data_IF_244159109523
#
_entry.id   IF_244159109523
#
_cell.length_a   1.000
_cell.length_b   1.000
_cell.length_c   1.000
_cell.angle_alpha   90.00
_cell.angle_beta   90.00
_cell.angle_gamma   90.00
#
_symmetry.space_group_name_H-M   'P 1'
#
loop_
_entity.id
_entity.type
_entity.pdbx_description
1 polymer ?
#
# COMPACT_ATOMS: atom_id res chain seq x y z
N UNK A 1 5.01 -9.06 -27.33
CA UNK A 1 6.18 -10.20 -26.68
C UNK A 1 6.93 -9.63 -25.36
N UNK A 2 7.51 -8.53 -25.34
CA UNK A 2 7.79 -7.83 -24.14
C UNK A 2 7.25 -8.11 -22.41
N UNK A 3 5.76 -8.24 -22.38
CA UNK A 3 4.71 -8.84 -21.66
C UNK A 3 5.60 -9.52 -20.47
N UNK A 4 5.99 -10.89 -21.60
CA UNK A 4 5.84 -12.01 -21.24
C UNK A 4 7.60 -12.02 -20.23
N UNK A 5 8.45 -11.43 -20.80
CA UNK A 5 9.37 -11.31 -20.79
C UNK A 5 9.44 -10.54 -19.31
N UNK A 6 9.03 -9.34 -19.23
CA UNK A 6 9.12 -8.40 -18.15
C UNK A 6 8.37 -9.50 -16.83
N UNK A 7 7.54 -10.03 -16.78
CA UNK A 7 6.84 -10.60 -15.86
C UNK A 7 8.03 -12.18 -15.28
N UNK A 8 8.67 -12.52 -16.73
CA UNK A 8 9.42 -13.82 -16.44
C UNK A 8 11.28 -13.35 -15.54
N UNK A 9 11.38 -11.87 -15.86
CA UNK A 9 13.19 -12.04 -15.53
C UNK A 9 13.14 -11.34 -14.13
N UNK A 10 11.91 -11.04 -13.65
CA UNK A 10 12.10 -11.22 -11.62
C UNK A 10 11.86 -12.32 -11.04
N UNK A 11 11.13 -13.78 -11.82
CA UNK A 11 10.91 -14.53 -11.22
C UNK A 11 12.14 -15.41 -11.82
N UNK A 12 13.34 -14.80 -12.58
CA UNK A 12 14.23 -15.63 -12.79
C UNK A 12 15.59 -15.33 -12.06
N UNK A 13 15.91 -13.86 -11.59
CA UNK A 13 16.20 -13.33 -11.09
C UNK A 13 16.71 -13.30 -9.21
N UNK A 14 15.17 -13.31 -9.08
CA UNK A 14 15.29 -13.29 -8.02
C UNK A 14 13.69 -15.11 -7.39
N UNK A 15 14.34 -15.79 -7.25
CA UNK A 15 13.82 -16.89 -7.22
C UNK A 15 13.45 -17.42 -5.69
N UNK A 16 11.78 -17.94 -6.20
CA UNK A 16 10.88 -18.12 -5.03
C UNK A 16 11.44 -18.58 -3.47
N UNK A 17 12.23 -19.80 -3.82
CA UNK A 17 12.58 -20.13 -2.18
C UNK A 17 14.16 -19.41 -1.71
N UNK A 18 15.11 -18.97 -2.47
CA UNK A 18 15.82 -18.01 -2.52
C UNK A 18 15.80 -17.02 -1.71
N UNK A 19 14.61 -16.04 -2.37
CA UNK A 19 13.68 -14.30 -1.80
C UNK A 19 13.31 -15.15 -0.58
N UNK A 20 12.62 -15.88 -0.81
CA UNK A 20 11.74 -15.72 0.56
C UNK A 20 12.36 -16.21 1.77
N UNK A 21 13.79 -17.18 1.51
CA UNK A 21 14.35 -17.21 2.83
C UNK A 21 15.68 -15.89 2.82
N UNK A 22 15.98 -15.16 1.69
CA UNK A 22 16.39 -14.10 2.34
C UNK A 22 15.76 -13.05 2.89
N UNK A 23 14.57 -12.64 2.93
CA UNK A 23 13.79 -11.89 3.14
C UNK A 23 13.35 -12.48 4.58
N UNK A 24 13.33 -13.29 4.69
CA UNK A 24 12.49 -13.93 6.30
C UNK A 24 14.32 -14.26 7.14
N UNK A 25 15.44 -14.06 6.74
CA UNK A 25 16.66 -13.98 7.36
C UNK A 25 17.07 -11.94 7.63
N UNK A 26 16.49 -11.56 6.72
CA UNK A 26 17.25 -10.38 6.67
C UNK A 26 15.63 -9.40 7.98
N UNK A 27 14.44 -9.81 7.98
CA UNK A 27 13.07 -9.42 8.49
C UNK A 27 14.01 -10.22 10.41
N UNK A 28 13.84 -11.00 10.28
CA UNK A 28 14.63 -11.42 11.83
C UNK A 28 15.21 -11.03 12.26
N UNK A 29 16.80 -10.31 11.68
CA UNK A 29 18.04 -9.42 12.06
C UNK A 29 17.67 -8.34 12.20
N UNK A 30 16.73 -7.60 11.68
CA UNK A 30 15.96 -6.46 11.63
C UNK A 30 15.09 -6.13 12.99
N UNK A 31 14.71 -6.72 13.06
CA UNK A 31 13.60 -6.85 14.41
C UNK A 31 14.48 -6.83 15.53
N UNK A 32 15.53 -7.41 15.51
CA UNK A 32 16.28 -7.73 16.49
C UNK A 32 17.08 -6.41 17.06
N UNK A 33 17.46 -5.60 15.80
CA UNK A 33 18.40 -4.83 15.45
C UNK A 33 17.93 -3.06 15.68
N UNK A 34 16.69 -3.40 14.92
CA UNK A 34 15.85 -1.98 14.88
C UNK A 34 14.58 -1.79 15.97
N UNK A 35 14.82 -2.40 17.30
CA UNK A 35 13.36 -2.43 17.87
C UNK A 35 12.90 -1.04 17.96
N UNK A 36 13.27 0.06 17.57
CA UNK A 36 12.70 1.21 17.57
C UNK A 36 11.45 1.37 16.29
N UNK A 37 12.53 1.35 15.28
CA UNK A 37 11.60 1.34 14.11
C UNK A 37 10.18 0.68 14.19
N UNK A 38 8.89 1.00 13.37
CA UNK A 38 7.63 0.25 12.82
C UNK A 38 7.75 -1.08 12.10
N UNK A 39 6.81 -1.61 12.11
CA UNK A 39 7.06 -2.34 11.36
C UNK A 39 7.02 -2.87 9.57
N UNK A 40 6.28 -1.68 9.46
CA UNK A 40 6.75 -1.27 8.10
C UNK A 40 7.69 -0.61 7.75
N UNK A 41 8.53 0.36 7.70
CA UNK A 41 9.40 0.52 8.02
C UNK A 41 11.10 -0.29 8.20
N UNK A 42 10.56 -1.75 9.04
CA UNK A 42 11.06 -2.97 9.03
C UNK A 42 11.09 -3.40 7.90
N UNK A 43 10.01 -3.51 6.97
CA UNK A 43 9.79 -3.91 6.12
C UNK A 43 10.37 -3.28 4.46
N UNK A 44 10.22 -2.12 4.72
CA UNK A 44 10.80 -1.01 3.70
C UNK A 44 12.26 -1.37 3.69
N UNK A 45 12.90 -1.33 5.08
CA UNK A 45 14.80 -1.71 5.21
C UNK A 45 14.82 -3.12 4.29
N UNK A 46 13.97 -4.15 4.68
CA UNK A 46 14.13 -5.23 4.55
C UNK A 46 14.66 -5.64 2.63
N UNK A 47 12.78 -4.87 2.02
CA UNK A 47 13.09 -4.91 0.82
C UNK A 47 14.29 -3.96 0.05
N UNK A 48 14.64 -3.24 0.58
CA UNK A 48 15.70 -2.20 0.35
C UNK A 48 17.17 -3.34 0.21
N UNK A 49 17.49 -3.78 1.45
CA UNK A 49 18.62 -5.30 1.10
C UNK A 49 18.05 -6.11 -0.04
N UNK A 50 16.95 -6.46 -0.17
CA UNK A 50 16.79 -7.63 -1.00
C UNK A 50 17.03 -7.15 -2.61
N UNK A 51 16.44 -5.81 -2.86
CA UNK A 51 17.01 -5.22 -4.14
C UNK A 51 17.96 -5.36 -4.39
N UNK A 52 19.14 -4.46 -3.09
CA UNK A 52 20.68 -4.65 -2.99
C UNK A 52 21.28 -6.15 -3.84
N UNK A 53 20.60 -7.11 -2.81
CA UNK A 53 21.68 -8.70 -2.92
C UNK A 53 21.14 -9.12 -4.45
N UNK A 54 20.09 -8.94 -4.91
CA UNK A 54 19.56 -9.57 -5.98
C UNK A 54 19.78 -8.70 -7.48
N UNK A 55 20.77 -7.31 -6.84
CA UNK A 55 20.92 -6.32 -7.99
C UNK A 55 19.23 -5.59 -8.80
N UNK A 56 18.84 -5.33 -8.28
CA UNK A 56 17.26 -5.01 -8.88
C UNK A 56 16.48 -3.59 -8.16
N UNK A 57 15.28 -3.23 -8.98
CA UNK A 57 15.00 -2.19 -8.07
C UNK A 57 14.35 -2.53 -6.82
N UNK A 58 14.44 -1.38 -6.05
CA UNK A 58 13.54 -1.60 -4.90
C UNK A 58 11.33 -2.00 -5.26
N UNK A 59 11.09 -1.61 -6.42
CA UNK A 59 9.67 -1.98 -7.07
C UNK A 59 9.84 -3.16 -7.18
N UNK A 60 10.85 -3.71 -8.29
CA UNK A 60 10.99 -5.56 -8.18
C UNK A 60 11.51 -6.29 -7.04
N UNK A 61 11.81 -5.70 -6.06
CA UNK A 61 11.74 -6.26 -4.94
C UNK A 61 10.15 -6.43 -4.29
N UNK A 62 10.05 -5.49 -3.87
CA UNK A 62 8.79 -5.27 -3.34
C UNK A 62 7.48 -6.29 -4.09
N UNK A 63 6.95 -5.79 -5.15
CA UNK A 63 6.35 -6.34 -5.89
C UNK A 63 6.82 -8.10 -5.47
N UNK A 64 8.22 -8.68 -5.79
CA UNK A 64 8.31 -9.88 -5.34
C UNK A 64 8.26 -10.41 -4.06
N UNK A 65 8.13 -9.68 -2.96
CA UNK A 65 7.97 -9.87 -1.24
C UNK A 65 6.44 -10.27 -1.72
N UNK A 66 5.34 -9.49 -1.80
CA UNK A 66 4.16 -9.67 -1.98
C UNK A 66 3.39 -11.16 -2.52
N UNK A 67 4.55 -11.45 -4.09
CA UNK A 67 4.41 -12.05 -4.78
C UNK A 67 4.83 -13.95 -4.08
N UNK A 68 5.81 -13.85 -2.98
CA UNK A 68 6.40 -14.87 -2.33
C UNK A 68 5.52 -15.25 -0.82
N UNK A 69 4.94 -14.19 -0.83
CA UNK A 69 3.73 -14.10 0.75
C UNK A 69 3.98 -13.21 1.75
N UNK A 70 4.49 -12.00 1.40
CA UNK A 70 4.75 -11.05 2.15
C UNK A 70 3.90 -9.86 2.31
N UNK A 71 2.56 -10.06 2.72
CA UNK A 71 1.57 -8.68 1.98
C UNK A 71 1.71 -7.48 2.50
N UNK A 72 2.53 -7.59 3.49
CA UNK A 72 2.93 -6.35 4.24
C UNK A 72 3.71 -5.45 3.99
N UNK A 73 4.86 -6.08 2.32
CA UNK A 73 4.94 -5.16 1.76
C UNK A 73 4.10 -4.26 0.90
N UNK A 74 2.67 -4.92 0.96
CA UNK A 74 2.30 -3.59 0.12
C UNK A 74 2.17 -2.33 1.11
N UNK A 75 2.21 -2.28 2.30
CA UNK A 75 2.22 -0.80 3.16
C UNK A 75 3.95 -0.31 2.87
N UNK A 76 4.44 -0.87 1.89
CA UNK A 76 6.14 -0.22 1.86
C UNK A 76 5.91 1.21 0.26
N UNK A 77 6.67 1.99 0.81
CA UNK A 77 7.10 2.54 -0.42
C UNK A 77 5.69 3.69 -0.73
N UNK A 78 4.85 3.96 -0.20
CA UNK A 78 3.90 4.25 -0.98
C UNK A 78 4.09 5.29 -1.11
N UNK A 79 3.51 5.74 -2.75
CA UNK A 79 3.91 7.15 -3.66
C UNK A 79 2.54 7.66 -4.01
N UNK A 80 1.96 8.63 -4.09
CA UNK A 80 0.30 8.49 -4.82
C UNK A 80 0.65 10.34 -4.69
N UNK A 81 0.01 10.40 -6.08
CA UNK A 81 0.20 12.08 -6.20
C UNK A 81 1.43 13.22 -6.23
N UNK A 82 2.17 12.44 -6.35
CA UNK A 82 3.56 12.74 -6.63
C UNK A 82 4.36 13.00 -5.40
N UNK A 83 3.84 12.44 -4.32
CA UNK A 83 4.03 12.23 -2.73
C UNK A 83 4.17 11.29 -2.12
N UNK A 84 5.16 11.11 -1.07
CA UNK A 84 5.63 9.85 -0.52
C UNK A 84 4.93 10.19 0.83
N UNK A 85 4.00 8.63 1.45
CA UNK A 85 3.58 8.79 2.63
C UNK A 85 4.00 7.90 3.64
N UNK A 86 4.45 7.96 4.90
CA UNK A 86 4.61 7.08 5.50
C UNK A 86 4.24 5.68 5.68
N UNK A 87 5.13 4.78 5.57
CA UNK A 87 4.45 3.55 5.27
C UNK A 87 3.47 2.75 6.31
N UNK A 88 2.47 1.60 6.57
CA UNK A 88 2.17 1.44 7.21
C UNK A 88 1.95 0.18 7.12
N UNK A 89 1.41 -0.79 8.16
CA UNK A 89 1.51 -2.10 8.60
C UNK A 89 -0.18 -2.10 8.63
N UNK A 90 -0.57 -3.70 8.66
CA UNK A 90 -1.97 -4.56 8.81
C UNK A 90 -1.58 -5.86 8.98
N UNK A 91 -2.64 -6.42 9.27
CA UNK A 91 -2.67 -7.88 9.54
C UNK A 91 -2.65 -8.72 8.45
N UNK A 92 -1.96 -9.65 8.09
CA UNK A 92 -2.01 -10.34 7.04
C UNK A 92 -3.32 -11.33 6.89
N UNK A 93 -4.02 -11.15 5.40
CA UNK A 93 -5.17 -11.39 4.98
C UNK A 93 -5.80 -10.13 5.04
N UNK A 94 -5.91 -8.99 5.31
CA UNK A 94 -6.99 -7.78 5.33
C UNK A 94 -7.15 -7.44 4.35
N UNK A 95 -6.50 -7.25 3.23
CA UNK A 95 -6.47 -7.42 2.11
C UNK A 95 -6.64 -8.64 1.51
N UNK A 96 -7.68 -8.46 -0.02
CA UNK A 96 -8.03 -9.53 -1.01
C UNK A 96 -6.96 -8.95 -2.52
N UNK A 97 -6.90 -10.34 -2.89
CA UNK A 97 -6.62 -9.96 -4.43
C UNK A 97 -6.82 -8.56 -5.00
N UNK A 98 -6.39 -7.78 -5.22
CA UNK A 98 -6.82 -6.34 -5.76
C UNK A 98 -6.87 -5.51 -5.02
N UNK A 99 -6.89 -5.75 -3.64
CA UNK A 99 -7.74 -4.65 -2.52
C UNK A 99 -6.49 -3.70 -2.46
N UNK A 100 -6.90 -2.56 -1.49
CA UNK A 100 -5.79 -1.27 -1.14
C UNK A 100 -6.78 -0.59 -0.07
N UNK A 101 -5.65 0.07 0.62
CA UNK A 101 -6.24 1.02 1.88
C UNK A 101 -6.01 2.28 1.52
N UNK A 102 -5.19 2.70 0.07
CA UNK A 102 -4.63 3.89 -0.85
C UNK A 102 -5.19 4.37 -1.51
N UNK A 103 -5.48 5.83 -2.32
CA UNK A 103 -6.45 6.14 -2.84
C UNK A 103 -5.79 7.07 -3.15
N UNK A 104 -5.51 7.72 -4.50
CA UNK A 104 -5.44 9.02 -4.87
C UNK A 104 -6.62 9.63 -5.20
N UNK A 105 -6.26 11.59 -4.85
CA UNK A 105 -6.64 12.54 -4.54
C UNK A 105 -8.50 12.43 -5.73
N UNK A 106 -7.96 12.01 -7.31
CA UNK A 106 -8.93 12.37 -7.59
C UNK A 106 -10.07 10.75 -7.89
N UNK A 107 -9.74 9.49 -7.67
CA UNK A 107 -10.67 8.36 -7.44
C UNK A 107 -11.58 8.50 -5.72
N UNK A 108 -10.31 9.31 -4.53
CA UNK A 108 -11.12 9.51 -3.41
C UNK A 108 -12.51 10.60 -3.79
N UNK A 109 -11.83 11.80 -4.86
CA UNK A 109 -13.12 12.24 -4.53
C UNK A 109 -14.10 11.98 -5.89
N UNK A 110 -14.24 11.17 -6.54
CA UNK A 110 -15.11 10.34 -7.57
C UNK A 110 -15.73 9.08 -6.46
N UNK A 111 -15.35 8.15 -5.65
CA UNK A 111 -16.22 7.37 -4.78
C UNK A 111 -16.53 8.22 -4.00
N UNK A 112 -16.62 9.50 -3.59
CA UNK A 112 -17.31 10.44 -2.17
C UNK A 112 -18.43 10.77 -2.72
N UNK A 113 -18.10 11.23 -4.37
CA UNK A 113 -19.79 11.79 -5.00
C UNK A 113 -21.05 10.38 -5.67
N UNK A 114 -19.98 9.29 -5.76
CA UNK A 114 -20.60 8.26 -6.65
C UNK A 114 -21.69 7.60 -5.62
N UNK A 115 -20.78 7.11 -4.01
CA UNK A 115 -21.50 6.14 -3.28
C UNK A 115 -22.50 6.94 -2.41
N UNK A 116 -23.51 6.66 -2.25
CA UNK A 116 -24.56 7.99 -1.15
C UNK A 116 -23.86 7.30 0.41
N UNK A 117 -23.76 6.03 0.33
CA UNK A 117 -23.21 5.62 1.51
C UNK A 117 -22.17 5.94 2.39
N UNK A 118 -20.81 5.78 1.40
CA UNK A 118 -19.86 6.50 1.69
C UNK A 118 -19.51 8.21 1.62
N UNK A 119 -20.51 8.42 0.84
CA UNK A 119 -20.85 9.74 0.51
C UNK A 119 -21.08 10.55 2.51
N UNK A 120 -22.62 10.05 2.58
CA UNK A 120 -22.80 10.45 3.98
C UNK A 120 -21.95 10.08 5.14
N UNK A 121 -20.55 8.92 4.89
CA UNK A 121 -19.66 8.96 6.44
C UNK A 121 -18.51 9.80 6.24
N UNK A 122 -18.24 10.52 5.15
CA UNK A 122 -17.29 11.46 4.63
C UNK A 122 -17.79 12.70 5.15
N UNK A 123 -19.29 13.14 4.52
CA UNK A 123 -19.89 14.37 4.86
C UNK A 123 -20.29 14.50 6.52
N UNK A 124 -20.48 13.35 6.70
CA UNK A 124 -21.00 13.42 8.25
C UNK A 124 -19.64 13.45 9.15
N UNK A 125 -18.42 13.45 8.79
CA UNK A 125 -17.04 13.59 9.15
C UNK A 125 -16.68 12.19 10.20
N UNK A 126 -17.37 11.05 9.93
CA UNK A 126 -17.75 9.55 10.99
C UNK A 126 -15.85 9.20 9.84
N UNK A 127 -15.66 9.82 8.95
CA UNK A 127 -14.52 9.14 7.85
C UNK A 127 -14.09 10.35 7.49
N UNK A 128 -12.41 10.36 7.49
CA UNK A 128 -11.73 11.30 6.86
C UNK A 128 -10.85 10.94 6.03
N UNK A 129 -10.13 11.86 4.98
CA UNK A 129 -9.07 11.67 4.41
C UNK A 129 -7.86 12.48 4.50
N UNK A 130 -6.69 11.06 4.65
CA UNK A 130 -5.72 11.22 5.31
C UNK A 130 -4.58 10.17 4.60
N UNK A 131 -3.49 10.77 4.89
CA UNK A 131 -2.45 9.80 4.13
C UNK A 131 -2.84 8.77 3.03
N UNK A 132 -3.50 9.47 2.16
CA UNK A 132 -3.48 8.92 0.87
C UNK A 132 -5.06 7.63 1.21
N UNK A 133 -5.74 7.90 2.47
CA UNK A 133 -6.40 7.15 2.97
C UNK A 133 -7.64 7.40 3.58
N UNK A 134 -8.67 6.54 3.14
CA UNK A 134 -9.72 7.03 4.26
C UNK A 134 -10.03 6.22 5.99
N UNK A 135 -9.75 7.00 6.92
CA UNK A 135 -9.61 6.82 8.31
C UNK A 135 -11.29 6.87 9.04
N UNK A 136 -11.21 6.12 10.20
CA UNK A 136 -12.68 6.60 10.93
C UNK A 136 -11.66 8.17 11.62
N UNK A 137 -12.50 9.20 11.85
CA UNK A 137 -11.95 10.46 12.59
C UNK A 137 -12.20 9.86 14.06
N UNK A 138 -10.96 9.64 14.78
CA UNK A 138 -10.99 9.60 15.94
C UNK A 138 -9.71 9.57 16.23
N UNK A 139 -9.91 10.11 17.86
CA UNK A 139 -8.60 11.02 18.14
C UNK A 139 -6.95 9.68 18.44
N UNK A 140 -7.56 8.78 18.75
CA UNK A 140 -6.62 7.39 18.14
C UNK A 140 -6.07 7.13 17.02
N UNK A 141 -6.84 7.47 16.40
CA UNK A 141 -6.05 7.28 14.70
C UNK A 141 -5.54 8.47 14.04
N UNK A 142 -6.51 9.98 14.05
CA UNK A 142 -6.17 11.05 13.30
C UNK A 142 -5.41 12.14 14.19
N UNK A 143 -4.24 12.38 13.93
CA UNK A 143 -3.48 13.89 14.77
C UNK A 143 -4.29 14.68 13.60
N UNK A 144 -4.65 15.85 14.53
CA UNK A 144 -4.89 17.05 13.72
C UNK A 144 -4.27 18.17 14.14
N UNK A 145 -3.28 19.10 13.07
CA UNK A 145 -2.47 19.89 13.32
C UNK A 145 -3.05 21.80 13.39
N UNK A 146 -2.51 22.25 14.18
CA UNK A 146 -2.87 23.26 14.00
C UNK A 146 -3.02 24.28 12.69
N UNK A 147 -2.27 23.86 11.57
CA UNK A 147 -2.61 24.21 10.31
C UNK A 147 -3.26 24.19 9.62
N UNK A 148 -4.90 23.03 10.07
CA UNK A 148 -5.55 22.07 9.17
C UNK A 148 -4.84 20.69 8.51
N UNK A 149 -3.98 20.60 8.38
CA UNK A 149 -3.07 19.06 7.86
C UNK A 149 -3.97 18.06 9.01
N UNK A 150 -4.60 16.93 8.60
CA UNK A 150 -4.46 15.70 9.30
C UNK A 150 -3.54 14.58 8.82
N UNK A 151 -2.85 13.78 9.73
CA UNK A 151 -1.89 12.75 9.88
C UNK A 151 -2.13 11.54 10.53
N UNK A 152 -1.97 10.22 10.14
CA UNK A 152 -2.36 9.17 10.79
C UNK A 152 -1.73 8.63 11.93
N UNK A 153 -1.84 8.58 13.21
CA UNK A 153 -1.38 8.41 14.59
C UNK A 153 0.01 7.62 13.91
N UNK A 154 0.92 7.12 14.91
CA UNK A 154 1.66 5.90 15.08
C UNK A 154 1.00 4.66 14.58
N UNK A 155 -0.07 4.92 16.16
CA UNK A 155 -0.94 3.61 16.34
C UNK A 155 -1.70 2.89 14.99
N UNK A 156 -2.45 4.41 14.17
CA UNK A 156 -3.22 3.97 13.18
C UNK A 156 -1.93 3.42 12.04
N UNK A 157 -1.18 3.70 11.70
CA UNK A 157 -0.01 3.61 10.89
C UNK A 157 0.44 1.79 11.11
N UNK A 158 0.64 1.05 12.29
CA UNK A 158 0.60 0.20 12.69
C UNK A 158 -0.46 -0.67 12.44
N UNK A 159 -1.71 -0.32 12.39
CA UNK A 159 -2.66 -1.17 12.42
C UNK A 159 -3.78 -0.93 11.41
N UNK A 160 -3.06 -0.64 10.07
CA UNK A 160 -4.35 0.38 8.99
C UNK A 160 -5.88 -0.62 8.75
N UNK A 161 -5.86 -2.01 9.12
CA UNK A 161 -7.23 -2.77 8.96
C UNK A 161 -7.93 -2.69 9.90
N UNK A 162 -7.74 -1.60 11.00
CA UNK A 162 -8.88 -1.26 12.15
C UNK A 162 -9.21 -0.18 11.51
N UNK A 163 -9.14 0.78 11.22
CA UNK A 163 -9.62 1.92 11.05
C UNK A 163 -9.88 3.02 9.25
N UNK A 164 -8.76 2.05 8.32
CA UNK A 164 -8.95 2.50 7.50
C UNK A 164 -9.40 1.22 6.02
N UNK A 165 -10.52 2.17 5.28
CA UNK A 165 -11.18 1.58 4.36
C UNK A 165 -10.54 0.96 3.60
N UNK A 166 -10.88 -0.31 3.16
CA UNK A 166 -10.47 -1.19 2.03
C UNK A 166 -11.33 -0.78 0.43
N UNK A 167 -10.38 -0.31 -0.20
CA UNK A 167 -11.10 0.00 -1.84
C UNK A 167 -10.58 -1.08 -3.19
N UNK A 168 -11.51 -1.74 -3.90
CA UNK A 168 -11.13 -2.54 -4.39
C UNK A 168 -10.61 -2.03 -6.23
N UNK A 169 -9.21 -2.44 -6.33
CA UNK A 169 -8.69 -1.43 -7.86
C UNK A 169 -9.35 -2.79 -9.09
N UNK A 170 -9.81 -1.64 -9.69
CA UNK A 170 -9.98 -1.98 -10.86
C UNK A 170 -9.50 -1.83 -11.90
N UNK A 171 -8.56 -2.82 -12.66
CA UNK A 171 -7.65 -1.71 -13.58
C UNK A 171 -8.67 -2.16 -14.66
N UNK A 172 -8.98 -0.88 -15.28
CA UNK A 172 -9.82 -0.71 -16.84
C UNK A 172 -8.43 -0.53 -18.02
N UNK A 173 -8.25 -1.75 -18.76
CA UNK A 173 -7.75 -2.06 -20.13
C UNK A 173 -8.74 -0.99 -21.07
N UNK A 174 -7.95 0.17 -21.17
CA UNK A 174 -8.67 0.95 -22.20
C UNK A 174 -7.67 0.51 -23.30
N UNK A 175 -7.96 -0.39 -24.33
CA UNK A 175 -7.52 -0.16 -25.09
C UNK A 175 -7.51 0.56 -26.41
N UNK A 176 -6.84 2.37 -26.16
CA UNK A 176 -7.17 3.22 -27.01
C UNK A 176 -5.40 3.49 -27.07
N UNK A 177 -4.94 2.91 -28.22
CA UNK A 177 -3.68 3.90 -29.40
C UNK A 177 -2.80 4.58 -28.84
N UNK A 178 -1.33 4.22 -28.33
CA UNK A 178 0.12 4.77 -28.30
C UNK A 178 0.38 5.39 -27.35
N UNK A 179 1.25 4.44 -26.83
CA UNK A 179 2.88 5.18 -25.98
C UNK A 179 2.17 5.90 -24.51
N UNK A 180 1.35 5.64 -23.75
CA UNK A 180 1.57 5.58 -22.47
C UNK A 180 0.44 4.40 -22.00
N UNK A 181 0.76 3.61 -21.67
CA UNK A 181 -0.33 2.94 -20.62
C UNK A 181 -0.56 3.37 -19.74
N UNK A 182 -2.24 4.24 -19.36
CA UNK A 182 -2.58 4.69 -18.37
C UNK A 182 -3.44 3.89 -17.84
N UNK A 183 -2.77 3.13 -16.60
CA UNK A 183 -3.68 2.66 -15.68
C UNK A 183 -4.54 3.05 -15.37
N UNK A 184 -6.10 3.55 -15.76
CA UNK A 184 -7.09 4.28 -14.66
C UNK A 184 -7.00 2.83 -13.55
N UNK A 185 -6.55 3.06 -12.63
CA UNK A 185 -7.13 2.55 -11.34
C UNK A 185 -8.26 2.98 -10.89
N UNK A 186 -9.70 2.43 -11.04
CA UNK A 186 -10.75 2.95 -10.81
C UNK A 186 -10.74 1.69 -9.24
N UNK A 187 -10.46 2.27 -7.82
CA UNK A 187 -10.79 2.37 -6.94
C UNK A 187 -12.44 2.57 -6.63
N UNK A 188 -12.70 1.19 -6.58
CA UNK A 188 -14.31 1.06 -5.98
C UNK A 188 -14.23 0.72 -4.40
N UNK A 189 -15.10 1.54 -3.65
CA UNK A 189 -15.66 1.51 -1.94
C UNK A 189 -15.69 0.05 -2.00
N UNK A 190 -14.69 -0.65 -1.20
CA UNK A 190 -15.04 -2.26 -0.57
C UNK A 190 -15.92 -2.48 0.57
N UNK A 191 -17.53 -2.77 0.50
CA UNK A 191 -18.16 -3.00 1.38
C UNK A 191 -17.81 -4.46 2.50
N UNK A 192 -16.86 -3.66 3.38
CA UNK A 192 -16.26 -4.51 4.53
C UNK A 192 -14.71 -3.50 5.29
N UNK A 193 -15.53 -3.42 6.14
CA UNK A 193 -14.68 -3.14 7.63
C UNK A 193 -13.96 -4.25 8.39
#
# INVERSE_FOLDING_TARGET
MEWQANVLAPRILMPLKTTKEKLTRVLSRLHNEKQNLRSAEIMQLAIEEVAAFFDVSKLAAELRAIDVGFDQAMGTFVHVDGRYYPPYSFRSGALKKNQTFVIDEMNALYEANMSKEFSEMVFSGKVVYVNAMFCINDLQYVIRHEAGSLELTEYALEHVDECCLIFDRKYLVSVLVNYMMILFIECVFSIGM
#
